data_IF_249573883291
#
_entry.id   IF_249573883291
#
_cell.length_a   1.000
_cell.length_b   1.000
_cell.length_c   1.000
_cell.angle_alpha   90.00
_cell.angle_beta   90.00
_cell.angle_gamma   90.00
#
_symmetry.space_group_name_H-M   'P 1'
#
loop_
_entity.id
_entity.type
_entity.pdbx_description
1 polymer ?
#
# COMPACT_ATOMS: atom_id res chain seq x y z
N UNK A 1 -19.35 -0.57 -14.52
CA UNK A 1 -19.37 0.07 -12.92
C UNK A 1 -18.47 -1.13 -12.08
N UNK A 2 -19.45 -2.02 -12.13
CA UNK A 2 -19.15 -2.83 -10.58
C UNK A 2 -17.70 -4.33 -11.46
N UNK A 3 -17.70 -4.11 -12.83
CA UNK A 3 -16.62 -5.28 -12.96
C UNK A 3 -15.05 -4.36 -12.71
N UNK A 4 -15.22 -3.31 -12.95
CA UNK A 4 -14.17 -1.93 -12.82
C UNK A 4 -13.72 -2.07 -11.17
N UNK A 5 -14.30 -1.85 -10.21
CA UNK A 5 -14.60 -2.01 -9.23
C UNK A 5 -14.05 -3.38 -8.83
N UNK A 6 -14.34 -4.10 -8.70
CA UNK A 6 -13.92 -5.67 -8.22
C UNK A 6 -12.88 -6.02 -8.82
N UNK A 7 -12.55 -5.41 -9.88
CA UNK A 7 -11.17 -5.78 -10.53
C UNK A 7 -9.85 -4.80 -9.79
N UNK A 8 -10.32 -3.66 -9.59
CA UNK A 8 -9.68 -2.67 -8.91
C UNK A 8 -9.49 -2.96 -7.16
N UNK A 9 -10.11 -3.63 -6.21
CA UNK A 9 -10.40 -3.78 -5.38
C UNK A 9 -9.58 -5.36 -4.94
N UNK A 10 -9.92 -6.13 -5.59
CA UNK A 10 -9.21 -7.43 -5.77
C UNK A 10 -7.43 -7.21 -6.54
N UNK A 11 -7.47 -6.61 -6.85
CA UNK A 11 -6.32 -6.45 -7.58
C UNK A 11 -5.35 -5.68 -6.56
N UNK A 12 -5.81 -4.49 -6.30
CA UNK A 12 -5.07 -4.00 -4.78
C UNK A 12 -4.90 -4.49 -3.32
N UNK A 13 -5.93 -5.31 -3.33
CA UNK A 13 -5.44 -6.33 -1.63
C UNK A 13 -4.73 -7.17 -2.46
N UNK A 14 -4.67 -8.22 -3.48
CA UNK A 14 -3.88 -8.88 -3.63
C UNK A 14 -2.20 -8.74 -4.27
N UNK A 15 -1.85 -7.53 -4.87
CA UNK A 15 -1.04 -6.74 -4.84
C UNK A 15 -0.12 -6.69 -3.62
N UNK A 16 -0.96 -6.06 -2.43
CA UNK A 16 -0.65 -5.68 -1.82
C UNK A 16 -0.11 -6.76 -0.68
N UNK A 17 -0.68 -7.56 -0.37
CA UNK A 17 -0.64 -8.98 0.17
C UNK A 17 0.88 -9.49 -0.62
N UNK A 18 1.10 -9.21 -2.00
CA UNK A 18 2.02 -10.01 -2.46
C UNK A 18 3.55 -9.46 -2.36
N UNK A 19 3.39 -8.22 -2.13
CA UNK A 19 4.25 -7.13 -1.96
C UNK A 19 4.68 -6.75 -0.35
N UNK A 20 3.92 -7.02 0.44
CA UNK A 20 4.39 -7.28 2.07
C UNK A 20 4.68 -8.37 2.38
N UNK A 21 4.21 -10.05 1.71
CA UNK A 21 4.41 -10.75 2.65
C UNK A 21 5.55 -11.61 1.49
N UNK A 22 5.81 -11.37 0.82
CA UNK A 22 6.74 -12.22 -0.04
C UNK A 22 7.75 -11.33 -0.86
N UNK A 23 7.61 -10.22 -1.34
CA UNK A 23 8.65 -9.24 -2.29
C UNK A 23 9.10 -8.59 -0.65
N UNK A 24 9.14 -8.37 0.69
CA UNK A 24 9.81 -7.74 1.08
C UNK A 24 11.21 -8.55 1.86
N UNK A 25 12.03 -8.59 1.42
CA UNK A 25 13.37 -9.24 2.43
C UNK A 25 13.75 -8.55 3.25
N UNK A 26 14.57 -9.28 4.33
CA UNK A 26 14.89 -8.24 5.82
C UNK A 26 15.79 -6.86 5.84
N UNK A 27 16.44 -6.71 4.71
CA UNK A 27 17.04 -5.54 4.41
C UNK A 27 16.46 -4.29 4.29
N UNK A 28 14.99 -4.70 3.25
CA UNK A 28 13.77 -3.72 3.44
C UNK A 28 13.19 -3.49 4.79
N UNK A 29 12.76 -4.60 5.13
CA UNK A 29 12.32 -4.48 6.30
C UNK A 29 13.18 -3.31 7.68
N UNK A 30 14.72 -4.11 7.73
CA UNK A 30 15.42 -3.37 8.85
C UNK A 30 15.52 -1.61 8.22
N UNK A 31 16.07 -1.13 6.93
CA UNK A 31 15.41 0.00 6.84
C UNK A 31 14.55 1.13 6.20
N UNK A 32 13.20 0.55 6.59
CA UNK A 32 11.70 0.65 6.43
C UNK A 32 11.30 1.94 7.36
N UNK A 33 12.32 2.60 8.21
CA UNK A 33 12.31 3.22 9.23
C UNK A 33 13.39 4.57 9.48
N UNK A 34 14.37 4.28 8.40
CA UNK A 34 15.24 5.29 8.11
C UNK A 34 15.25 6.11 6.76
N UNK A 35 14.96 7.23 7.01
CA UNK A 35 14.93 8.37 5.34
C UNK A 35 16.81 8.32 5.05
N UNK A 36 17.77 7.78 6.12
CA UNK A 36 18.66 7.54 4.72
C UNK A 36 19.07 5.82 4.71
N UNK A 37 18.43 4.54 4.72
CA UNK A 37 18.20 3.85 3.66
C UNK A 37 17.55 3.52 2.97
N UNK A 38 17.99 2.70 1.80
CA UNK A 38 16.74 2.57 0.31
C UNK A 38 15.37 1.68 0.82
N UNK A 39 15.89 0.61 2.01
CA UNK A 39 14.45 0.12 2.13
C UNK A 39 13.19 0.47 2.08
N UNK A 40 12.82 1.50 2.83
CA UNK A 40 11.10 1.88 2.38
C UNK A 40 11.22 2.85 1.03
N UNK A 41 12.20 2.88 0.41
CA UNK A 41 11.71 3.57 -0.79
C UNK A 41 11.45 2.58 -1.38
N UNK A 42 12.28 1.44 -2.00
CA UNK A 42 12.19 0.58 -2.84
C UNK A 42 10.76 -0.30 -2.36
N UNK A 43 10.30 -0.76 -1.13
CA UNK A 43 9.39 -1.25 -0.68
C UNK A 43 7.99 -0.39 -1.22
N UNK A 44 7.76 0.87 -0.85
CA UNK A 44 6.88 1.76 -1.37
C UNK A 44 6.80 1.98 -3.21
N UNK A 45 8.33 1.75 -3.74
CA UNK A 45 8.03 1.78 -4.61
C UNK A 45 7.36 0.24 -5.36
N UNK A 46 7.85 -0.66 -5.24
CA UNK A 46 7.00 -2.16 -5.65
C UNK A 46 5.88 -2.12 -5.55
N UNK A 47 5.15 -1.43 -4.17
CA UNK A 47 3.86 -1.22 -4.13
C UNK A 47 3.05 -0.14 -5.55
N UNK A 48 3.86 0.83 -5.28
CA UNK A 48 3.08 2.02 -6.53
C UNK A 48 3.35 1.43 -8.08
N UNK A 49 3.86 0.38 -8.56
CA UNK A 49 4.54 0.02 -9.29
C UNK A 49 3.38 -1.18 -10.00
N UNK A 50 2.94 -1.60 -8.96
CA UNK A 50 2.01 -3.40 -8.63
C UNK A 50 0.52 -2.49 -8.76
N UNK A 51 0.68 -1.38 -8.08
CA UNK A 51 -0.64 -0.99 -8.33
C UNK A 51 -1.43 -0.20 -9.79
N UNK A 52 0.08 0.20 -10.40
CA UNK A 52 -0.27 0.63 -11.50
C UNK A 52 -0.29 0.26 -12.38
N UNK A 53 0.37 -1.44 -12.82
CA UNK A 53 -0.14 -2.37 -13.44
C UNK A 53 -1.78 -2.79 -13.23
N UNK A 54 -1.86 -2.66 -12.16
CA UNK A 54 -3.39 -2.67 -11.95
C UNK A 54 -4.75 -2.15 -12.27
N UNK A 55 -4.07 -0.78 -12.21
CA UNK A 55 -4.34 0.35 -12.31
C UNK A 55 -4.07 0.85 -14.37
N UNK A 56 -3.66 -0.33 -15.11
CA UNK A 56 -3.80 0.17 -16.54
C UNK A 56 -4.66 -1.13 -17.02
N UNK A 57 -4.65 -2.16 -16.18
CA UNK A 57 -5.31 -3.35 -16.31
C UNK A 57 -7.08 -3.20 -16.64
N UNK A 58 -7.49 -2.05 -15.50
CA UNK A 58 -8.21 -1.54 -15.29
C UNK A 58 -8.80 -0.51 -16.38
N UNK A 59 -7.82 0.14 -17.39
CA UNK A 59 -8.19 0.93 -18.00
C UNK A 59 -8.23 2.63 -17.54
N UNK A 60 -7.21 2.55 -15.97
CA UNK A 60 -7.89 4.17 -15.59
C UNK A 60 -6.59 5.51 -16.85
N UNK A 61 -6.96 6.09 -16.98
CA UNK A 61 -6.52 7.00 -17.65
C UNK A 61 -5.42 7.52 -17.56
N UNK A 62 -4.32 7.83 -17.92
CA UNK A 62 -2.82 7.82 -18.01
C UNK A 62 -2.54 8.54 -16.98
N UNK A 63 -2.98 9.81 -16.87
CA UNK A 63 -2.36 10.83 -15.91
C UNK A 63 -3.17 10.87 -15.14
N UNK A 64 -4.15 9.80 -14.25
CA UNK A 64 -4.75 9.45 -13.38
C UNK A 64 -3.92 8.54 -13.06
N UNK A 65 -3.68 7.66 -13.56
CA UNK A 65 -2.68 6.46 -12.69
C UNK A 65 -1.02 6.86 -12.87
N UNK A 66 -0.93 8.14 -13.50
CA UNK A 66 0.72 8.22 -13.13
C UNK A 66 0.41 9.69 -11.52
N UNK A 67 -0.42 10.21 -11.73
CA UNK A 67 -1.34 10.75 -10.28
C UNK A 67 -0.82 10.08 -9.17
N UNK A 68 -1.80 8.44 -9.26
CA UNK A 68 -2.20 7.65 -7.98
C UNK A 68 -0.68 6.95 -7.86
N UNK A 69 -0.03 6.87 -8.83
CA UNK A 69 1.51 5.87 -8.27
C UNK A 69 2.46 7.14 -7.29
N UNK A 70 1.92 8.80 -7.47
CA UNK A 70 3.49 8.99 -7.23
C UNK A 70 2.45 9.47 -5.65
N UNK A 71 1.17 9.82 -5.46
CA UNK A 71 0.38 9.43 -4.33
C UNK A 71 0.78 8.09 -3.74
N UNK A 72 0.59 6.91 -4.23
CA UNK A 72 0.65 5.97 -3.39
C UNK A 72 2.14 5.71 -2.82
N UNK A 73 3.42 6.11 -3.59
CA UNK A 73 4.35 5.93 -3.28
C UNK A 73 4.26 6.90 -1.91
N UNK A 74 4.27 7.80 -2.00
CA UNK A 74 4.57 9.10 -0.59
C UNK A 74 3.40 8.52 0.20
N UNK A 75 2.32 8.35 0.40
CA UNK A 75 1.42 7.94 1.07
C UNK A 75 1.89 6.24 2.08
N UNK A 76 2.06 5.33 0.96
CA UNK A 76 2.88 4.11 1.50
C UNK A 76 3.91 4.30 2.34
N UNK A 77 4.21 5.26 1.82
CA UNK A 77 6.25 5.39 2.78
C UNK A 77 5.89 5.84 3.49
N UNK A 78 5.00 6.92 3.84
CA UNK A 78 5.17 7.94 5.60
C UNK A 78 4.40 6.89 6.48
N UNK A 79 3.08 5.68 5.88
CA UNK A 79 2.34 4.76 6.62
C UNK A 79 3.30 3.76 7.44
N UNK A 80 4.19 3.26 6.47
CA UNK A 80 5.30 2.29 6.54
C UNK A 80 6.07 3.05 7.60
N UNK A 81 6.84 4.12 7.41
CA UNK A 81 7.70 4.48 8.28
C UNK A 81 7.10 5.13 9.43
N UNK A 82 5.99 5.56 9.56
CA UNK A 82 4.55 5.39 11.02
C UNK A 82 5.20 4.37 11.76
N UNK A 83 4.61 3.20 10.63
CA UNK A 83 4.35 1.77 11.78
C UNK A 83 5.59 1.10 12.23
N UNK A 84 6.72 1.37 11.55
CA UNK A 84 8.23 1.02 12.14
C UNK A 84 8.58 1.75 13.79
N UNK A 85 7.79 3.10 13.76
CA UNK A 85 8.43 4.15 14.79
C UNK A 85 7.11 3.57 15.97
N UNK A 86 5.96 3.10 15.59
CA UNK A 86 5.30 3.35 16.51
C UNK A 86 4.95 1.51 17.07
N UNK A 87 5.59 0.32 16.53
CA UNK A 87 5.77 -1.31 16.86
C UNK A 87 7.15 -0.83 17.07
N UNK A 88 8.28 -0.49 17.34
CA UNK A 88 9.29 -0.68 17.99
C UNK A 88 9.38 -1.56 19.08
N UNK A 89 9.84 -2.54 19.27
CA UNK A 89 10.16 -3.67 20.28
C UNK A 89 8.69 -3.86 20.69
N UNK A 90 7.69 -3.98 19.84
CA UNK A 90 6.56 -4.95 19.93
C UNK A 90 7.03 -6.38 18.87
N UNK A 91 6.62 -7.58 19.99
CA UNK A 91 6.37 -8.87 19.60
C UNK A 91 5.13 -9.55 19.69
N UNK A 92 4.89 -10.32 18.61
CA UNK A 92 4.03 -11.45 18.91
C UNK A 92 3.98 -12.45 20.54
N UNK A 93 4.83 -12.72 20.56
CA UNK A 93 5.26 -13.56 22.14
C UNK A 93 5.39 -12.57 23.19
N UNK A 94 5.60 -11.40 23.05
CA UNK A 94 5.52 -10.62 24.06
C UNK A 94 4.49 -9.74 24.32
N UNK A 95 4.09 -8.78 23.53
CA UNK A 95 3.05 -8.15 23.72
C UNK A 95 1.90 -8.59 22.16
N UNK A 96 1.50 -9.70 22.34
CA UNK A 96 0.42 -10.03 20.97
C UNK A 96 -0.72 -9.07 21.32
N UNK A 97 -1.64 -8.81 21.99
CA UNK A 97 -2.63 -7.54 21.60
C UNK A 97 -2.34 -6.81 20.88
N UNK A 98 -0.55 -6.37 21.67
CA UNK A 98 -0.08 -4.53 21.12
C UNK A 98 -0.29 -4.91 19.63
N UNK A 99 0.33 -5.93 19.20
CA UNK A 99 1.31 -6.91 18.06
C UNK A 99 0.00 -6.25 17.12
N UNK A 100 -1.28 -7.13 17.20
CA UNK A 100 -2.20 -7.33 16.31
C UNK A 100 -3.03 -6.25 16.22
N UNK A 101 -3.02 -5.10 17.09
CA UNK A 101 -3.64 -3.89 16.98
C UNK A 101 -2.69 -2.96 15.83
N UNK A 102 -1.28 -3.38 15.91
CA UNK A 102 -0.75 -1.76 15.32
C UNK A 102 -0.83 -3.02 13.90
N UNK A 103 -0.92 -4.09 13.51
CA UNK A 103 -0.81 -5.00 12.40
C UNK A 103 -2.26 -4.81 11.66
N UNK A 104 -3.30 -4.54 12.53
CA UNK A 104 -4.75 -4.26 12.10
C UNK A 104 -4.70 -2.92 11.60
N UNK A 105 -4.30 -1.92 12.32
CA UNK A 105 -3.84 -0.10 11.79
C UNK A 105 -2.99 -0.12 10.12
N UNK A 106 -2.03 -1.16 10.87
CA UNK A 106 -1.20 -1.11 9.43
C UNK A 106 -2.41 -1.37 8.14
N UNK A 107 -2.61 -2.69 8.38
CA UNK A 107 -3.42 -3.42 7.11
C UNK A 107 -4.37 -2.31 6.69
N UNK A 108 -5.64 -1.82 7.79
CA UNK A 108 -6.33 -0.61 7.56
C UNK A 108 -5.89 0.52 7.31
N UNK A 109 -5.39 1.02 7.12
CA UNK A 109 -4.77 2.41 6.62
C UNK A 109 -4.35 2.26 5.28
N UNK A 110 -3.61 1.08 5.01
CA UNK A 110 -3.14 0.81 3.54
C UNK A 110 -4.93 0.65 2.73
N UNK A 111 -5.59 -0.25 3.45
CA UNK A 111 -7.11 -0.64 2.49
C UNK A 111 -7.63 0.67 2.42
N UNK A 112 -7.92 2.02 3.66
CA UNK A 112 -7.89 3.15 3.28
C UNK A 112 -7.62 4.02 1.65
N UNK A 113 -6.19 3.92 1.24
CA UNK A 113 -5.56 4.77 0.56
C UNK A 113 -6.39 3.57 -0.77
N UNK A 114 -6.40 2.30 -0.76
CA UNK A 114 -6.76 2.06 -2.11
C UNK A 114 -8.56 2.25 -2.19
N UNK A 115 -9.25 2.27 -1.20
CA UNK A 115 -10.34 2.69 -1.52
C UNK A 115 -10.59 3.96 -2.01
N UNK A 116 -10.17 5.18 -1.55
CA UNK A 116 -9.76 6.05 -2.18
C UNK A 116 -9.08 6.28 -3.33
N UNK A 117 -8.26 5.92 -3.70
CA UNK A 117 -7.75 5.34 -5.77
C UNK A 117 -9.02 4.83 -5.93
N UNK A 118 -9.35 3.72 -5.51
CA UNK A 118 -10.76 2.97 -6.56
C UNK A 118 -12.12 4.03 -6.67
N UNK A 119 -12.45 4.90 -5.65
CA UNK A 119 -13.28 6.06 -5.74
C UNK A 119 -12.91 6.99 -6.79
N UNK A 120 -11.45 7.46 -6.76
CA UNK A 120 -11.10 8.55 -7.53
C UNK A 120 -10.95 8.04 -9.07
N UNK A 121 -10.84 6.79 -9.36
CA UNK A 121 -11.05 5.88 -10.42
C UNK A 121 -12.33 6.28 -11.05
N UNK A 122 -12.96 5.46 -10.18
CA UNK A 122 -14.60 5.78 -10.68
C UNK A 122 -15.27 7.22 -11.00
N UNK A 123 -15.15 8.15 -9.90
CA UNK A 123 -15.28 9.32 -10.25
C UNK A 123 -14.63 9.47 -11.35
N UNK A 124 -13.78 9.82 -11.97
CA UNK A 124 -13.27 10.83 -12.86
C UNK A 124 -13.65 9.55 -14.49
N UNK A 125 -13.93 8.86 -14.59
CA UNK A 125 -14.78 7.91 -15.55
C UNK A 125 -16.13 7.45 -15.21
N UNK A 126 -16.52 9.00 -14.32
CA UNK A 126 -18.75 8.80 -14.73
C UNK A 126 -18.89 7.76 -13.86
N UNK A 127 -18.22 6.65 -13.17
CA UNK A 127 -19.08 5.43 -12.44
C UNK A 127 -19.30 5.57 -11.22
N UNK A 128 -18.85 6.77 -10.54
CA UNK A 128 -19.41 7.23 -9.33
C UNK A 128 -20.69 7.37 -8.86
#
# INVERSE_FOLDING_TARGET
>A
MTAIFFGLLVGLELKHYVADYFLQPGWMLGGKGDLRHPGGYVHAGIHAGLSLLVLLLCATPLWLAALLLVAEFVVHYVLDFAKIHYSRGVHVDSRPRRFWALHGIDQLTHQLTYAAMIYAVLRVKGLA
#
